data_IF_564659083393
#
_entry.id   IF_564659083393
#
_cell.length_a   1.000
_cell.length_b   1.000
_cell.length_c   1.000
_cell.angle_alpha   90.00
_cell.angle_beta   90.00
_cell.angle_gamma   90.00
#
_symmetry.space_group_name_H-M   'P 1'
#
loop_
_entity.id
_entity.type
_entity.pdbx_description
1 polymer ?
#
# COMPACT_ATOMS: atom_id res chain seq x y z
N UNK A 1 13.81 -5.40 -1.70
CA UNK A 1 13.14 -5.44 -1.11
C UNK A 1 13.19 -4.07 -0.75
N UNK A 2 11.40 -4.07 -0.98
CA UNK A 2 10.94 -3.00 -1.05
C UNK A 2 10.51 -2.55 0.75
N UNK A 3 11.06 -1.26 0.77
CA UNK A 3 11.55 -0.29 2.62
C UNK A 3 10.44 0.84 2.64
N UNK A 4 9.67 1.27 1.71
CA UNK A 4 9.02 2.43 2.10
C UNK A 4 7.81 2.34 0.12
N UNK A 5 6.32 2.74 0.80
CA UNK A 5 5.95 3.01 -0.15
C UNK A 5 5.12 4.38 0.05
N UNK A 6 5.37 5.69 -1.15
CA UNK A 6 4.39 6.41 -0.94
C UNK A 6 3.36 7.02 -1.79
N UNK A 7 2.03 7.19 -1.81
CA UNK A 7 0.98 7.03 -2.69
C UNK A 7 0.09 7.89 -2.57
N UNK A 8 0.12 9.03 -3.64
CA UNK A 8 -0.82 10.02 -3.64
C UNK A 8 -2.09 9.72 -4.53
N UNK A 9 -3.34 9.63 -4.28
CA UNK A 9 -3.99 9.82 -5.25
C UNK A 9 -4.36 8.35 -6.06
N UNK A 10 -4.11 7.29 -5.36
CA UNK A 10 -3.88 5.90 -6.47
C UNK A 10 -5.16 5.27 -5.92
N UNK A 11 -6.30 4.84 -6.76
CA UNK A 11 -7.70 4.58 -6.83
C UNK A 11 -8.39 5.14 -5.37
N UNK A 12 -8.44 4.28 -4.46
CA UNK A 12 -9.15 4.93 -2.84
C UNK A 12 -7.85 5.61 -1.99
N UNK A 13 -6.55 4.76 -2.15
CA UNK A 13 -5.23 5.46 -1.45
C UNK A 13 -5.48 7.06 -2.01
N UNK A 14 -5.95 8.22 -0.61
CA UNK A 14 -5.99 9.57 -0.52
C UNK A 14 -4.13 9.83 -0.14
N UNK A 15 -3.45 9.65 0.50
CA UNK A 15 -1.97 9.92 0.85
C UNK A 15 -2.07 9.09 2.13
N UNK A 16 -0.38 8.39 1.13
CA UNK A 16 -0.53 6.49 2.02
C UNK A 16 1.00 7.22 2.09
N UNK A 17 1.40 6.92 3.12
CA UNK A 17 2.78 6.28 3.67
C UNK A 17 2.97 5.32 4.60
N UNK A 18 3.55 4.27 4.01
CA UNK A 18 4.10 3.18 4.31
C UNK A 18 5.20 3.03 4.76
N UNK A 19 5.60 2.34 5.45
CA UNK A 19 7.07 1.50 5.47
C UNK A 19 7.35 0.45 6.30
N UNK A 20 7.99 -0.29 5.13
CA UNK A 20 8.02 -1.51 5.43
C UNK A 20 9.38 -2.58 6.58
N UNK A 21 8.13 -3.13 7.68
CA UNK A 21 9.86 -4.30 7.99
C UNK A 21 10.17 -5.21 7.37
N UNK A 22 10.81 -6.39 7.62
CA UNK A 22 11.25 -7.80 7.65
C UNK A 22 10.12 -8.43 7.10
N UNK A 23 8.63 -8.38 7.88
CA UNK A 23 7.51 -8.78 8.35
C UNK A 23 6.80 -7.75 7.98
N UNK A 24 6.02 -7.80 7.44
CA UNK A 24 4.26 -6.20 7.39
C UNK A 24 3.11 -7.25 7.12
N UNK A 25 2.33 -7.04 8.05
CA UNK A 25 0.63 -7.62 7.75
C UNK A 25 -0.39 -6.49 7.64
N UNK A 26 -0.61 -6.47 6.71
CA UNK A 26 -1.94 -5.75 5.93
C UNK A 26 -3.28 -5.95 6.48
N UNK A 27 -3.86 -5.41 7.04
CA UNK A 27 -5.28 -5.62 7.42
C UNK A 27 -6.23 -4.71 7.80
N UNK A 28 -7.39 -4.43 8.08
CA UNK A 28 -8.42 -4.21 7.92
C UNK A 28 -9.83 -4.39 7.43
N UNK A 29 -10.69 -4.01 7.45
CA UNK A 29 -11.70 -4.02 7.35
C UNK A 29 -12.05 -4.64 5.61
N UNK A 30 -13.57 -4.95 4.70
CA UNK A 30 -13.44 -4.88 3.29
C UNK A 30 -13.37 -3.39 2.88
N UNK A 31 -12.93 -3.12 1.45
CA UNK A 31 -13.20 -2.52 0.96
C UNK A 31 -11.93 -1.14 1.29
N UNK A 32 -10.96 -0.95 2.62
CA UNK A 32 -10.64 0.06 2.97
C UNK A 32 -9.27 0.42 2.10
N UNK A 33 -8.82 -0.43 1.24
CA UNK A 33 -7.94 -0.05 0.02
C UNK A 33 -6.49 -1.09 0.45
N UNK A 34 -6.58 -2.36 1.26
CA UNK A 34 -5.59 -2.93 1.84
C UNK A 34 -5.38 -3.72 0.04
N UNK A 35 -6.17 -4.29 -0.61
CA UNK A 35 -5.93 -4.79 -2.29
C UNK A 35 -4.93 -4.11 -3.07
N UNK A 36 -5.67 -2.36 -2.83
CA UNK A 36 -4.77 -1.27 -3.82
C UNK A 36 -3.29 -0.62 -3.48
N UNK A 37 -3.23 -1.12 -2.16
CA UNK A 37 -1.80 -1.31 -1.95
C UNK A 37 -0.94 -1.70 -2.81
N UNK A 38 -1.31 -3.23 -2.62
CA UNK A 38 -0.77 -4.36 -3.47
C UNK A 38 -0.40 -4.37 -5.01
N UNK A 39 -1.80 -3.31 -5.64
CA UNK A 39 -2.15 -3.19 -7.23
C UNK A 39 -1.01 -1.83 -7.28
N UNK A 40 -0.87 -0.70 -5.92
CA UNK A 40 0.26 0.18 -6.46
C UNK A 40 1.75 -0.09 -6.53
N UNK A 41 1.51 -1.17 -5.59
CA UNK A 41 3.15 -1.98 -5.40
C UNK A 41 3.46 -2.67 -7.17
N UNK A 42 2.88 -3.36 -7.27
CA UNK A 42 2.97 -4.30 -8.79
C UNK A 42 2.19 -2.94 -9.86
N UNK A 43 2.19 -1.45 -9.99
CA UNK A 43 2.00 -0.82 -10.85
C UNK A 43 3.12 0.39 -11.63
N UNK A 44 4.56 -0.31 -10.43
CA UNK A 44 5.73 0.48 -10.49
C UNK A 44 6.96 -0.62 -10.82
N UNK A 45 6.64 -1.90 -10.93
CA UNK A 45 7.01 -3.09 -11.98
C UNK A 45 7.20 -3.15 -12.87
#
# INVERSE_FOLDING_TARGET
MLTRLKVSGFKNLVDVDVRFGPFTCVAGANGVGKSNLFDAIKFLS
#
